data_IF_953608169219
#
_entry.id   IF_953608169219
#
_cell.length_a   1.000
_cell.length_b   1.000
_cell.length_c   1.000
_cell.angle_alpha   90.00
_cell.angle_beta   90.00
_cell.angle_gamma   90.00
#
_symmetry.space_group_name_H-M   'P 1'
#
loop_
_entity.id
_entity.type
_entity.pdbx_description
1 polymer ?
#
# COMPACT_ATOMS: atom_id res chain seq x y z
N UNK A 1 -17.64 24.75 -30.47
CA UNK A 1 -17.92 23.45 -31.51
C UNK A 1 -16.87 22.37 -31.78
N UNK A 2 -15.62 22.49 -30.33
CA UNK A 2 -14.20 21.52 -30.63
C UNK A 2 -14.22 20.38 -29.67
N UNK A 3 -15.26 19.82 -29.17
CA UNK A 3 -14.91 19.29 -27.40
C UNK A 3 -15.29 17.93 -27.34
N UNK A 4 -15.91 17.65 -29.11
CA UNK A 4 -16.21 15.94 -29.13
C UNK A 4 -15.41 15.15 -30.04
N UNK A 5 -15.05 15.62 -30.83
CA UNK A 5 -13.85 14.97 -31.83
C UNK A 5 -12.70 14.38 -31.18
N UNK A 6 -11.89 15.49 -30.40
CA UNK A 6 -11.08 14.46 -29.48
C UNK A 6 -10.78 13.50 -28.44
N UNK A 7 -12.17 13.16 -28.24
CA UNK A 7 -12.79 12.24 -26.93
C UNK A 7 -12.61 10.60 -28.22
N UNK A 8 -13.17 10.92 -29.79
CA UNK A 8 -13.75 9.34 -30.85
C UNK A 8 -11.95 8.89 -30.37
N UNK A 9 -11.24 9.85 -31.30
CA UNK A 9 -9.71 9.47 -31.52
C UNK A 9 -8.94 8.84 -30.47
N UNK A 10 -9.20 9.16 -28.93
CA UNK A 10 -8.73 8.20 -27.65
C UNK A 10 -9.20 6.85 -27.42
N UNK A 11 -10.36 6.97 -27.92
CA UNK A 11 -11.19 5.26 -27.93
C UNK A 11 -10.67 4.64 -28.92
N UNK A 12 -10.77 4.98 -29.90
CA UNK A 12 -10.21 4.50 -31.48
C UNK A 12 -8.75 4.54 -31.48
N UNK A 13 -8.02 4.61 -30.48
CA UNK A 13 -6.54 4.05 -30.38
C UNK A 13 -6.22 3.59 -29.48
N UNK A 14 -7.41 3.56 -28.27
CA UNK A 14 -6.65 2.46 -27.12
C UNK A 14 -7.97 0.97 -27.64
N UNK A 15 -8.60 1.66 -28.30
CA UNK A 15 -9.18 -0.04 -29.25
C UNK A 15 -8.50 -0.80 -29.63
N UNK A 16 -7.55 0.26 -30.46
CA UNK A 16 -6.90 -0.14 -31.38
C UNK A 16 -5.44 -0.75 -31.06
N UNK A 17 -4.79 -0.45 -30.23
CA UNK A 17 -3.85 -0.84 -29.27
C UNK A 17 -4.48 -1.92 -28.24
N UNK A 18 -5.45 -2.21 -27.82
CA UNK A 18 -6.19 -3.57 -27.35
C UNK A 18 -6.67 -4.44 -28.29
N UNK A 19 -6.74 -4.31 -29.06
CA UNK A 19 -7.09 -5.21 -30.34
C UNK A 19 -5.94 -5.98 -30.99
N UNK A 20 -5.11 -4.90 -30.94
CA UNK A 20 -3.25 -5.70 -31.27
C UNK A 20 -2.91 -6.68 -30.84
N UNK A 21 -2.96 -6.28 -29.63
CA UNK A 21 -2.14 -7.09 -28.48
C UNK A 21 -3.01 -8.10 -28.00
N UNK A 22 -4.58 -8.26 -28.38
CA UNK A 22 -5.29 -9.30 -27.75
C UNK A 22 -4.93 -10.48 -29.40
N UNK A 23 -4.95 -9.89 -30.88
CA UNK A 23 -4.69 -10.86 -31.75
C UNK A 23 -3.15 -11.07 -31.68
N UNK A 24 -2.45 -10.36 -31.23
CA UNK A 24 -0.74 -10.58 -31.36
C UNK A 24 -1.06 -11.63 -30.09
N UNK A 25 -1.57 -11.98 -28.96
CA UNK A 25 -1.82 -12.68 -28.04
C UNK A 25 -2.20 -13.81 -28.68
N UNK A 26 -3.37 -13.89 -29.43
CA UNK A 26 -4.41 -14.81 -30.05
C UNK A 26 -3.39 -15.81 -31.30
N UNK A 27 -2.71 -14.91 -31.72
CA UNK A 27 -1.76 -15.23 -32.77
C UNK A 27 -0.82 -15.74 -32.26
N UNK A 28 -0.19 -15.65 -31.06
CA UNK A 28 0.77 -16.16 -29.97
C UNK A 28 0.29 -17.75 -29.68
N UNK A 29 -0.90 -17.58 -29.27
CA UNK A 29 -1.78 -18.65 -28.50
C UNK A 29 -1.81 -19.98 -30.27
N UNK A 30 -2.12 -19.41 -30.81
CA UNK A 30 -2.60 -20.13 -32.13
C UNK A 30 -1.10 -20.51 -32.68
N UNK A 31 -0.70 -20.08 -32.85
CA UNK A 31 1.32 -20.42 -33.58
C UNK A 31 1.66 -21.40 -32.47
N UNK A 32 1.42 -21.25 -31.41
CA UNK A 32 1.77 -22.18 -30.28
C UNK A 32 1.07 -23.24 -30.11
N UNK A 33 -0.17 -23.20 -30.54
CA UNK A 33 -0.93 -24.53 -30.84
C UNK A 33 -0.29 -24.87 -31.66
N UNK A 34 -0.65 -24.67 -32.89
CA UNK A 34 -0.44 -24.95 -33.99
C UNK A 34 0.87 -25.49 -34.51
N UNK A 35 2.68 -25.00 -33.72
CA UNK A 35 3.24 -25.99 -33.88
C UNK A 35 3.68 -27.15 -32.48
N UNK A 36 2.58 -27.12 -31.62
CA UNK A 36 2.39 -28.47 -30.62
C UNK A 36 0.72 -29.43 -31.34
N UNK A 37 0.32 -29.55 -32.24
CA UNK A 37 -0.65 -30.59 -32.34
C UNK A 37 0.26 -31.18 -33.13
N UNK A 38 0.04 -32.59 -32.65
CA UNK A 38 0.64 -33.88 -33.30
C UNK A 38 -0.79 -34.07 -34.46
N UNK A 39 0.05 -34.83 -35.57
CA UNK A 39 -0.94 -35.53 -36.60
C UNK A 39 -2.23 -36.12 -36.31
N UNK A 40 -3.04 -36.23 -36.73
CA UNK A 40 -4.32 -36.77 -36.40
C UNK A 40 -4.51 -38.14 -35.89
N UNK A 41 -3.47 -38.30 -35.63
CA UNK A 41 -3.36 -40.04 -35.24
C UNK A 41 -2.96 -40.64 -34.05
N UNK A 42 -2.81 -39.36 -33.22
CA UNK A 42 -2.33 -39.11 -31.72
C UNK A 42 -3.40 -38.87 -30.76
N UNK A 43 -4.95 -38.58 -31.48
CA UNK A 43 -6.23 -38.18 -30.81
C UNK A 43 -6.44 -40.00 -30.55
N UNK A 44 -5.98 -40.85 -29.60
CA UNK A 44 -6.18 -41.81 -29.20
C UNK A 44 -5.45 -41.59 -27.69
N UNK A 45 -5.66 -40.87 -27.00
CA UNK A 45 -5.38 -40.54 -25.77
C UNK A 45 -5.84 -39.03 -24.69
N UNK A 46 -6.93 -38.79 -23.87
CA UNK A 46 -7.18 -38.11 -23.24
C UNK A 46 -5.55 -37.24 -22.71
N UNK A 47 -4.61 -37.78 -22.64
CA UNK A 47 -3.33 -37.25 -21.76
C UNK A 47 -2.92 -36.02 -22.32
N UNK A 48 -3.22 -34.88 -23.85
CA UNK A 48 -2.88 -33.48 -23.78
C UNK A 48 -3.90 -32.89 -23.09
N UNK A 49 -4.91 -33.22 -22.89
CA UNK A 49 -6.00 -32.24 -21.97
C UNK A 49 -5.76 -32.77 -20.56
N UNK A 50 -4.94 -33.48 -19.95
CA UNK A 50 -4.52 -33.70 -18.41
C UNK A 50 -3.14 -32.39 -18.28
N UNK A 51 -2.27 -32.80 -19.31
CA UNK A 51 -1.44 -31.52 -19.51
C UNK A 51 -1.76 -29.92 -19.43
N UNK A 52 -2.75 -29.77 -20.20
CA UNK A 52 -3.84 -28.51 -20.01
C UNK A 52 -4.46 -28.19 -18.67
N UNK A 53 -5.11 -29.00 -17.82
CA UNK A 53 -5.62 -29.13 -16.29
C UNK A 53 -4.30 -29.18 -15.91
N UNK A 54 -3.64 -29.96 -15.60
CA UNK A 54 -2.49 -29.53 -14.85
C UNK A 54 -1.73 -28.27 -14.82
N UNK A 55 -1.63 -27.56 -15.96
CA UNK A 55 -0.94 -26.03 -16.63
C UNK A 55 -2.07 -24.99 -15.79
N UNK A 56 -2.99 -25.56 -15.91
CA UNK A 56 -4.11 -24.55 -15.83
C UNK A 56 -4.75 -24.42 -13.52
N UNK A 57 -4.05 -25.84 -12.97
CA UNK A 57 -3.91 -26.06 -11.66
C UNK A 57 -2.79 -25.27 -11.18
N UNK A 58 -1.68 -24.81 -11.70
CA UNK A 58 -0.53 -24.91 -11.19
C UNK A 58 -0.52 -23.11 -11.49
N UNK A 59 -0.75 -22.25 -12.58
CA UNK A 59 -1.26 -21.02 -12.93
C UNK A 59 -2.59 -20.62 -11.31
N UNK A 60 -3.51 -21.19 -11.06
CA UNK A 60 -3.93 -20.47 -10.17
C UNK A 60 -3.04 -21.25 -8.60
N UNK A 61 -2.69 -22.63 -8.58
CA UNK A 61 -2.38 -22.39 -7.20
C UNK A 61 -1.14 -21.08 -7.16
N UNK A 62 -0.33 -20.74 -8.44
CA UNK A 62 0.49 -20.19 -8.49
C UNK A 62 -0.01 -18.36 -7.51
N UNK A 63 -1.44 -18.05 -8.52
CA UNK A 63 -1.82 -16.62 -7.77
C UNK A 63 -2.12 -16.91 -6.65
N UNK A 64 -2.94 -18.05 -6.49
CA UNK A 64 -3.15 -17.93 -4.26
C UNK A 64 -2.21 -17.48 -3.58
N UNK A 65 -0.88 -18.49 -3.77
CA UNK A 65 0.74 -17.84 -3.04
C UNK A 65 0.76 -16.68 -2.84
N UNK A 66 0.41 -16.24 -3.89
CA UNK A 66 0.95 -14.31 -4.55
C UNK A 66 -0.52 -13.73 -3.47
N UNK A 67 -1.43 -13.95 -3.69
CA UNK A 67 -2.21 -13.64 -3.13
C UNK A 67 -2.00 -14.04 -1.59
N UNK A 68 -1.63 -14.82 -1.10
CA UNK A 68 -1.47 -14.97 0.58
C UNK A 68 -0.21 -14.04 0.81
N UNK A 69 0.87 -14.23 -0.46
CA UNK A 69 1.59 -12.79 -0.06
C UNK A 69 1.46 -11.45 0.54
N UNK A 70 0.72 -10.87 -0.73
CA UNK A 70 0.09 -9.86 -0.76
C UNK A 70 -0.78 -9.34 0.35
N UNK A 71 -1.37 -10.38 1.18
CA UNK A 71 -2.49 -9.80 2.22
C UNK A 71 -1.51 -9.77 3.30
N UNK A 72 -1.06 -10.68 3.52
CA UNK A 72 0.12 -10.58 4.17
C UNK A 72 1.06 -9.14 4.38
N UNK A 73 1.21 -8.64 3.64
CA UNK A 73 2.16 -7.75 3.22
C UNK A 73 0.97 -6.36 3.19
N UNK A 74 0.29 -5.96 2.78
CA UNK A 74 -1.02 -5.24 2.76
C UNK A 74 -0.98 -5.11 4.57
N UNK A 75 -1.52 -6.12 5.42
CA UNK A 75 -1.86 -6.02 6.67
C UNK A 75 -1.00 -5.48 7.22
N UNK A 76 0.29 -5.73 6.85
CA UNK A 76 1.46 -5.02 8.01
C UNK A 76 1.35 -3.45 7.03
N UNK A 77 2.04 -3.63 6.49
CA UNK A 77 1.66 -1.84 5.51
C UNK A 77 0.93 -1.24 5.87
N UNK A 78 -0.30 -1.19 5.80
CA UNK A 78 -1.91 -1.07 6.48
C UNK A 78 -1.41 -0.86 8.48
N UNK A 79 -1.12 -1.62 9.04
CA UNK A 79 -0.66 -1.59 10.36
C UNK A 79 0.30 -0.41 10.96
N UNK A 80 1.27 -0.47 10.12
CA UNK A 80 2.41 0.40 10.17
C UNK A 80 1.72 1.84 10.19
N UNK A 81 1.16 2.14 8.58
CA UNK A 81 0.86 3.31 8.70
C UNK A 81 -0.18 3.81 9.95
N UNK A 82 -1.07 2.80 10.31
CA UNK A 82 -2.33 2.94 11.53
C UNK A 82 -1.69 2.97 13.14
N UNK A 83 -0.14 2.90 13.09
CA UNK A 83 0.42 3.14 14.37
C UNK A 83 1.02 4.46 13.91
N UNK A 84 1.74 4.86 13.11
CA UNK A 84 2.03 6.21 12.68
C UNK A 84 1.22 7.62 13.01
N UNK A 85 0.12 7.14 12.56
CA UNK A 85 -0.83 7.98 12.30
C UNK A 85 -1.42 8.27 13.14
N UNK A 86 -1.36 7.02 14.57
CA UNK A 86 -1.78 7.17 15.92
C UNK A 86 -1.17 8.22 16.61
N UNK A 87 0.19 8.32 16.47
CA UNK A 87 1.23 9.44 17.00
C UNK A 87 0.99 10.63 16.48
N UNK A 88 0.28 10.93 15.18
CA UNK A 88 0.48 12.22 14.68
C UNK A 88 -1.01 12.32 15.37
N UNK A 89 -2.11 11.56 15.54
CA UNK A 89 -3.43 12.38 15.93
C UNK A 89 -3.37 12.49 17.55
N UNK A 90 -2.26 11.63 18.41
CA UNK A 90 -2.04 12.20 20.03
C UNK A 90 -1.27 13.15 19.85
N UNK A 91 -0.10 13.60 18.39
CA UNK A 91 0.47 14.99 18.94
C UNK A 91 -0.54 15.97 18.82
N UNK A 92 -1.77 15.97 17.51
CA UNK A 92 -2.72 16.95 17.63
C UNK A 92 -3.68 17.51 18.51
N UNK A 93 -3.80 15.93 19.44
CA UNK A 93 -4.92 16.51 20.79
C UNK A 93 -3.74 16.94 21.58
N UNK A 94 -2.67 16.74 21.75
CA UNK A 94 -1.75 17.70 22.87
C UNK A 94 -1.53 18.98 22.38
N UNK A 95 -1.32 19.43 21.52
CA UNK A 95 -0.92 20.27 20.67
C UNK A 95 -2.01 21.33 20.68
N UNK A 96 -3.17 20.76 20.75
CA UNK A 96 -4.76 21.64 21.34
C UNK A 96 -5.14 21.86 22.61
N UNK A 97 -4.58 20.94 23.27
CA UNK A 97 -4.92 20.72 25.27
C UNK A 97 -3.66 21.63 25.92
N UNK A 98 -2.46 21.99 24.78
CA UNK A 98 -1.82 23.11 24.97
C UNK A 98 -2.39 24.51 25.14
N UNK A 99 -3.03 25.08 24.13
CA UNK A 99 -3.24 25.92 23.88
C UNK A 99 -3.52 27.07 24.99
N UNK A 100 -4.06 26.39 26.49
CA UNK A 100 -4.50 26.92 27.35
C UNK A 100 -3.87 27.09 28.45
N UNK A 101 -2.24 26.82 28.10
CA UNK A 101 -1.60 26.82 29.19
C UNK A 101 -0.65 28.22 28.59
N UNK A 102 0.11 28.53 30.11
CA UNK A 102 0.92 29.66 29.80
C UNK A 102 1.81 29.37 28.95
N UNK A 103 2.45 30.67 28.35
CA UNK A 103 3.69 30.25 27.04
C UNK A 103 5.23 29.78 27.68
N UNK A 104 5.48 30.10 28.80
CA UNK A 104 6.68 29.25 29.77
C UNK A 104 6.06 27.59 29.91
N UNK A 105 5.22 27.58 30.12
CA UNK A 105 4.81 26.03 30.67
C UNK A 105 4.75 25.30 29.18
N UNK A 106 4.19 26.37 28.18
CA UNK A 106 3.81 25.59 26.92
C UNK A 106 5.45 25.18 25.98
N UNK A 107 5.81 26.19 26.41
CA UNK A 107 7.42 25.94 25.45
C UNK A 107 7.82 24.48 26.25
N UNK A 108 7.87 24.09 27.43
CA UNK A 108 8.42 22.78 27.80
C UNK A 108 7.59 21.62 27.07
N UNK A 109 6.70 22.15 26.87
CA UNK A 109 5.45 21.01 26.23
C UNK A 109 5.73 21.29 25.15
N UNK A 110 5.61 22.05 24.57
CA UNK A 110 5.85 22.33 23.07
C UNK A 110 7.15 21.13 22.54
N UNK A 111 8.04 21.53 23.15
CA UNK A 111 9.58 20.83 23.10
C UNK A 111 9.62 19.28 23.73
N UNK A 112 8.69 19.11 24.51
CA UNK A 112 8.16 17.14 25.05
C UNK A 112 8.12 16.78 23.55
N UNK A 113 6.47 17.13 22.98
CA UNK A 113 6.04 16.96 22.24
C UNK A 113 6.97 16.23 20.59
N UNK A 114 7.69 17.23 20.42
CA UNK A 114 8.75 17.01 19.56
C UNK A 114 9.07 16.14 19.56
N UNK A 115 10.20 15.69 21.17
CA UNK A 115 11.09 14.94 21.41
C UNK A 115 10.37 13.61 20.97
N UNK A 116 9.20 13.59 21.56
CA UNK A 116 8.43 12.33 21.54
C UNK A 116 8.04 11.52 19.78
N UNK A 117 7.46 12.33 19.45
CA UNK A 117 7.23 12.21 18.39
C UNK A 117 8.18 11.42 17.28
N UNK A 118 9.07 12.45 17.30
CA UNK A 118 10.61 12.06 16.79
C UNK A 118 11.05 10.99 17.17
N UNK A 119 11.05 10.60 18.84
CA UNK A 119 11.66 9.09 19.09
C UNK A 119 10.07 7.59 18.89
N UNK A 120 9.19 8.53 18.89
CA UNK A 120 8.36 6.64 18.40
C UNK A 120 8.03 6.98 17.05
N UNK A 121 8.46 7.54 15.96
CA UNK A 121 8.43 7.79 14.76
C UNK A 121 9.97 7.27 14.19
N UNK A 122 10.88 7.24 14.46
CA UNK A 122 12.40 6.68 14.40
C UNK A 122 12.95 5.32 14.75
N UNK A 123 12.55 5.13 16.10
CA UNK A 123 12.55 3.93 16.83
C UNK A 123 12.00 2.73 16.44
N UNK A 124 10.92 2.99 15.56
CA UNK A 124 10.05 1.74 15.26
C UNK A 124 10.38 0.75 13.95
N UNK A 125 11.91 0.87 13.70
CA UNK A 125 12.35 -0.07 12.92
C UNK A 125 12.55 -1.59 13.41
N UNK A 126 12.59 -1.34 14.79
CA UNK A 126 13.18 -2.59 15.45
C UNK A 126 12.22 -3.21 16.85
N UNK A 127 10.78 -3.05 16.55
CA UNK A 127 9.77 -3.27 17.84
C UNK A 127 9.14 -4.10 17.01
N UNK A 128 9.75 -5.66 16.30
CA UNK A 128 8.51 -7.00 15.72
C UNK A 128 8.05 -6.97 16.91
N UNK A 129 7.45 -6.40 17.93
CA UNK A 129 6.73 -7.22 19.00
C UNK A 129 5.15 -7.12 19.80
N UNK A 130 4.48 -5.90 18.96
CA UNK A 130 3.17 -5.54 19.49
C UNK A 130 1.88 -5.50 18.86
N UNK A 131 2.07 -7.25 18.59
CA UNK A 131 0.84 -8.10 18.05
C UNK A 131 0.35 -9.25 17.59
N UNK A 132 0.83 -10.32 18.75
CA UNK A 132 0.56 -11.40 19.05
C UNK A 132 -1.07 -11.65 19.61
N UNK A 133 -1.93 -10.53 19.59
CA UNK A 133 -3.29 -10.83 19.60
C UNK A 133 -3.92 -10.03 18.65
N UNK A 134 -3.99 -9.04 17.62
CA UNK A 134 -3.84 -8.90 16.20
C UNK A 134 -3.74 -10.18 15.30
N UNK A 135 -2.23 -10.92 15.32
CA UNK A 135 -2.39 -12.15 14.38
C UNK A 135 -3.53 -13.19 14.68
N UNK A 136 -4.39 -13.29 15.56
CA UNK A 136 -5.33 -14.22 16.02
C UNK A 136 -6.10 -14.13 15.00
N UNK A 137 -6.62 -12.12 15.24
CA UNK A 137 -7.85 -12.35 14.59
C UNK A 137 -7.59 -11.69 12.68
N UNK A 138 -6.74 -11.72 12.51
CA UNK A 138 -5.96 -11.43 11.17
C UNK A 138 -5.98 -13.46 11.08
N UNK A 139 -5.93 -14.21 11.41
CA UNK A 139 -5.72 -15.28 11.14
C UNK A 139 -6.94 -15.98 11.06
N UNK A 140 -8.08 -15.34 11.56
CA UNK A 140 -9.26 -16.02 11.63
C UNK A 140 -9.99 -15.19 10.39
N UNK A 141 -9.91 -14.20 10.18
CA UNK A 141 -10.35 -13.48 8.57
C UNK A 141 -9.69 -14.32 7.82
N UNK A 142 -8.29 -14.00 7.79
CA UNK A 142 -7.41 -15.41 6.96
C UNK A 142 -8.19 -16.79 6.19
N UNK A 143 -8.46 -17.41 7.42
CA UNK A 143 -9.06 -18.95 7.21
C UNK A 143 -10.27 -18.66 6.57
N UNK A 144 -11.02 -17.84 6.99
CA UNK A 144 -12.38 -17.70 6.60
C UNK A 144 -12.48 -17.03 4.87
N UNK A 145 -11.32 -15.94 4.11
CA UNK A 145 -10.57 -16.18 2.82
C UNK A 145 -10.57 -16.92 2.49
N UNK A 146 -10.01 -18.04 3.43
CA UNK A 146 -8.99 -19.44 2.55
C UNK A 146 -10.36 -20.79 1.89
N UNK A 147 -11.27 -20.47 2.70
CA UNK A 147 -12.91 -21.29 2.08
C UNK A 147 -13.41 -19.96 1.31
N UNK A 148 -13.23 -19.19 1.46
CA UNK A 148 -13.87 -18.57 -0.22
C UNK A 148 -12.86 -18.82 -1.12
N UNK A 149 -11.56 -18.59 -1.64
CA UNK A 149 -10.17 -18.85 -2.42
C UNK A 149 -10.82 -20.20 -2.98
N UNK A 150 -11.22 -20.68 -2.63
CA UNK A 150 -11.31 -22.51 -2.68
C UNK A 150 -12.73 -22.55 -3.73
N UNK A 151 -13.40 -21.48 -4.20
CA UNK A 151 -14.71 -21.18 -4.92
C UNK A 151 -14.26 -20.24 -5.70
N UNK A 152 -13.39 -19.28 -5.39
CA UNK A 152 -12.61 -18.68 -6.14
C UNK A 152 -12.60 -18.54 -7.48
N UNK A 153 -12.30 -17.97 -8.84
CA UNK A 153 -12.25 -18.71 -10.14
C UNK A 153 -10.61 -17.63 -10.28
N UNK A 154 -9.68 -18.44 -11.36
CA UNK A 154 -8.27 -18.17 -11.13
C UNK A 154 -7.98 -15.95 -11.72
N UNK A 155 -9.37 -15.88 -12.57
CA UNK A 155 -9.13 -14.51 -12.92
C UNK A 155 -9.42 -13.52 -11.80
N UNK A 156 -10.80 -13.95 -10.50
CA UNK A 156 -10.51 -13.03 -9.95
C UNK A 156 -9.85 -12.77 -8.75
N UNK A 157 -9.04 -14.23 -8.68
CA UNK A 157 -7.70 -14.16 -7.33
C UNK A 157 -6.35 -13.14 -7.93
N UNK A 158 -6.39 -12.93 -9.33
CA UNK A 158 -5.90 -11.78 -10.04
C UNK A 158 -6.24 -10.63 -10.26
N UNK A 159 -7.50 -10.19 -10.06
CA UNK A 159 -8.03 -8.74 -10.15
C UNK A 159 -7.90 -8.62 -8.53
N UNK A 160 -8.25 -9.12 -7.29
CA UNK A 160 -7.78 -9.36 -6.09
C UNK A 160 -6.18 -9.04 -5.52
N UNK A 161 -5.49 -9.77 -6.52
CA UNK A 161 -4.01 -9.34 -6.14
C UNK A 161 -3.65 -7.95 -6.71
N UNK A 162 -4.04 -7.33 -7.75
CA UNK A 162 -3.57 -5.84 -8.24
C UNK A 162 -4.54 -5.05 -7.18
N UNK A 163 -5.64 -5.06 -6.53
CA UNK A 163 -6.36 -4.73 -6.06
C UNK A 163 -5.68 -4.45 -4.46
N UNK A 164 -4.62 -5.15 -4.16
CA UNK A 164 -3.43 -5.87 -2.96
C UNK A 164 -2.63 -4.82 -3.48
N UNK A 165 -1.82 -4.83 -4.15
CA UNK A 165 -0.28 -4.40 -4.79
C UNK A 165 -0.67 -2.95 -4.58
N UNK A 166 -2.04 -1.89 -5.08
CA UNK A 166 -2.65 -0.78 -5.58
C UNK A 166 -2.88 -0.14 -4.13
N UNK A 167 -3.20 -0.97 -2.86
CA UNK A 167 -3.56 -0.65 -1.36
C UNK A 167 -2.09 -0.55 -0.52
N UNK A 168 -1.38 -1.14 -1.12
CA UNK A 168 0.12 -1.84 -0.26
C UNK A 168 0.71 -0.38 -0.83
N UNK A 169 0.95 -0.19 -2.54
CA UNK A 169 1.54 1.34 -2.59
C UNK A 169 1.16 2.40 -1.89
N UNK A 170 -0.08 2.77 -1.53
CA UNK A 170 -0.77 3.74 -1.12
C UNK A 170 -0.25 3.66 0.40
N UNK A 171 -0.45 3.03 1.14
CA UNK A 171 -0.09 2.87 2.30
C UNK A 171 1.59 3.62 2.39
N UNK A 172 2.18 2.52 1.51
CA UNK A 172 3.94 2.77 1.14
C UNK A 172 4.31 4.20 1.28
N UNK A 173 3.31 4.74 0.39
CA UNK A 173 3.03 6.32 0.27
C UNK A 173 3.09 7.37 0.98
N UNK A 174 1.98 7.06 1.58
CA UNK A 174 1.54 7.51 3.20
C UNK A 174 3.05 7.52 3.99
N UNK A 175 2.99 6.05 4.18
CA UNK A 175 4.19 6.22 5.19
C UNK A 175 5.54 7.17 5.18
N UNK A 176 5.90 6.86 4.06
CA UNK A 176 7.48 7.64 3.43
C UNK A 176 7.10 9.22 3.66
N UNK A 177 6.13 9.57 3.15
CA UNK A 177 5.51 11.20 3.37
C UNK A 177 5.33 11.38 5.01
N UNK A 178 4.95 10.52 5.77
CA UNK A 178 5.31 10.84 7.49
C UNK A 178 6.80 10.81 7.53
N UNK A 179 7.84 9.68 7.48
CA UNK A 179 8.80 9.89 7.67
C UNK A 179 9.84 10.76 6.77
N UNK A 180 9.66 11.84 5.63
CA UNK A 180 10.20 12.51 5.16
C UNK A 180 9.33 14.03 6.13
N UNK A 181 8.43 13.95 6.70
CA UNK A 181 8.09 15.11 7.54
C UNK A 181 8.78 15.35 8.89
N UNK A 182 8.77 13.35 9.29
CA UNK A 182 9.44 13.38 10.77
C UNK A 182 11.10 14.09 10.65
N UNK A 183 11.75 13.97 9.66
CA UNK A 183 12.94 13.85 9.14
C UNK A 183 13.40 15.68 9.14
N UNK A 184 11.99 15.94 8.38
CA UNK A 184 12.54 17.75 8.19
C UNK A 184 12.05 18.19 9.73
N UNK A 185 10.94 17.39 10.59
CA UNK A 185 10.63 17.99 11.74
C UNK A 185 11.86 18.07 12.77
N UNK A 186 12.75 16.67 12.95
CA UNK A 186 14.12 16.52 13.44
C UNK A 186 14.97 17.51 13.16
N UNK A 187 15.44 17.88 11.89
CA UNK A 187 16.08 18.56 11.45
C UNK A 187 16.09 20.02 11.84
N UNK A 188 14.87 20.74 11.49
CA UNK A 188 14.31 22.15 12.20
C UNK A 188 14.53 22.19 13.36
N UNK A 189 14.17 21.09 14.30
CA UNK A 189 14.26 21.21 15.94
C UNK A 189 15.63 21.17 16.30
N UNK A 190 16.75 21.03 15.55
CA UNK A 190 17.86 20.71 15.88
C UNK A 190 18.45 21.93 15.36
N UNK A 191 18.03 22.59 14.40
CA UNK A 191 19.03 24.14 13.54
C UNK A 191 17.87 25.26 14.82
N UNK A 192 16.66 24.56 14.89
CA UNK A 192 16.01 26.00 15.97
C UNK A 192 16.59 26.23 17.23
N UNK A 193 17.72 25.21 17.70
CA UNK A 193 18.37 25.36 19.13
C UNK A 193 19.37 26.97 19.02
N UNK A 194 19.82 27.23 17.96
CA UNK A 194 20.98 28.72 17.43
C UNK A 194 19.97 29.71 18.11
N UNK A 195 18.49 29.77 18.81
CA UNK A 195 17.63 30.90 17.87
C UNK A 195 17.41 30.98 20.33
N UNK A 196 16.96 32.18 20.26
CA UNK A 196 16.31 32.44 21.41
C UNK A 196 15.12 32.00 21.47
N UNK A 197 14.38 31.90 23.02
CA UNK A 197 13.16 31.32 23.39
C UNK A 197 12.27 31.67 22.75
N UNK A 198 12.13 33.09 22.52
CA UNK A 198 10.70 33.32 22.11
C UNK A 198 10.79 33.41 20.31
N UNK A 199 11.77 33.09 19.64
CA UNK A 199 11.67 33.01 18.12
C UNK A 199 11.91 31.30 18.05
N UNK A 200 12.11 30.45 19.13
CA UNK A 200 12.46 29.01 19.19
C UNK A 200 11.08 28.53 19.27
N UNK A 201 10.44 29.01 20.03
CA UNK A 201 8.66 29.00 20.55
C UNK A 201 7.75 29.08 19.27
N UNK A 202 7.81 30.20 18.22
CA UNK A 202 7.40 30.48 17.21
C UNK A 202 7.89 29.02 15.93
N UNK A 203 9.04 29.05 15.83
CA UNK A 203 9.69 27.85 15.29
C UNK A 203 8.66 26.32 15.59
N UNK A 204 8.61 26.26 16.95
CA UNK A 204 8.23 24.29 17.01
C UNK A 204 7.00 24.90 17.24
N UNK A 205 6.45 25.49 17.22
CA UNK A 205 4.84 25.34 16.98
C UNK A 205 4.76 25.68 15.39
N UNK A 206 5.07 25.95 14.65
CA UNK A 206 5.24 26.04 13.69
C UNK A 206 6.11 24.84 12.57
N UNK A 207 6.66 23.89 13.53
CA UNK A 207 6.51 22.15 13.18
C UNK A 207 5.66 21.40 13.46
N UNK A 208 5.53 21.32 14.72
CA UNK A 208 3.91 20.95 15.41
C UNK A 208 2.78 20.84 14.37
N UNK A 209 2.12 22.06 13.83
CA UNK A 209 1.55 22.50 12.99
C UNK A 209 1.75 21.87 11.45
N UNK A 210 3.10 22.06 10.88
CA UNK A 210 2.93 21.35 9.68
C UNK A 210 2.52 19.88 9.76
N UNK A 211 3.26 19.26 10.60
CA UNK A 211 3.02 17.77 10.54
C UNK A 211 1.05 17.30 10.78
N UNK A 212 0.38 18.37 12.23
CA UNK A 212 -1.28 18.29 11.55
C UNK A 212 -1.68 18.36 10.72
N UNK A 213 -1.60 19.46 10.15
CA UNK A 213 -1.99 20.19 9.15
C UNK A 213 -1.83 18.99 7.88
N UNK A 214 -1.10 18.37 7.91
CA UNK A 214 -0.90 17.58 6.79
C UNK A 214 -2.02 16.43 6.83
N UNK A 215 -3.08 16.90 7.01
CA UNK A 215 -4.16 15.26 7.76
C UNK A 215 -4.53 14.54 6.53
N UNK A 216 -4.09 15.01 5.33
CA UNK A 216 -4.95 14.79 4.11
C UNK A 216 -3.48 13.23 3.50
N UNK A 217 -2.73 12.80 4.25
CA UNK A 217 -2.03 11.19 4.23
C UNK A 217 -2.70 10.23 4.77
#
# INVERSE_FOLDING_TARGET
MFSLAKSSALLDYVNGVCSEFYDSFLNRLYQGIAKTAPSREDIQGVGWLSGLAAGIDRVKEEARKQNEQLNQECSLVQSEYKRMKSVIDQLSKEYEESKDIDVFRRYAILKGMIKRCIMHLTLSNDEQVQSQLANTRIQEEMKKKEEQLAEMTSKEISNENDGLQTQIKEYRIKINMIRDLISTMERRYEESKRYVMIQRYGLMKSMIKTLITNKWI
#
